data_IF_138591344004
#
_entry.id   IF_138591344004
#
_cell.length_a   1.000
_cell.length_b   1.000
_cell.length_c   1.000
_cell.angle_alpha   90.00
_cell.angle_beta   90.00
_cell.angle_gamma   90.00
#
_symmetry.space_group_name_H-M   'P 1'
#
loop_
_entity.id
_entity.type
_entity.pdbx_description
1 polymer ?
#
# COMPACT_ATOMS: atom_id res chain seq x y z
N UNK A 1 -8.50 -12.83 3.99
CA UNK A 1 -9.05 -11.86 2.79
C UNK A 1 -7.58 -11.24 2.62
N UNK A 2 -6.79 -10.74 2.31
CA UNK A 2 -5.40 -9.99 2.85
C UNK A 2 -5.87 -8.64 2.05
N UNK A 3 -6.22 -7.56 2.49
CA UNK A 3 -6.17 -6.38 2.00
C UNK A 3 -4.65 -5.50 1.23
N UNK A 4 -4.39 -5.40 0.03
CA UNK A 4 -3.41 -5.12 -0.51
C UNK A 4 -3.84 -3.43 -0.84
N UNK A 5 -2.80 -2.94 -0.07
CA UNK A 5 -2.74 -1.11 -0.21
C UNK A 5 -1.53 -1.01 -1.73
N UNK A 6 -1.62 -0.82 -2.73
CA UNK A 6 -1.18 -0.40 -4.02
C UNK A 6 -0.88 1.09 -4.37
N UNK A 7 0.49 1.87 -3.86
CA UNK A 7 0.68 3.15 -3.91
C UNK A 7 2.18 3.36 -3.99
N UNK A 8 2.39 4.56 -3.96
CA UNK A 8 4.11 4.97 -3.92
C UNK A 8 4.41 5.15 -2.32
N UNK A 9 5.70 4.50 -1.95
CA UNK A 9 6.39 4.85 -0.35
C UNK A 9 6.59 6.17 -0.09
N UNK A 10 6.71 6.90 -0.91
CA UNK A 10 7.25 8.36 -0.93
C UNK A 10 6.08 9.31 -0.95
N UNK A 11 4.70 8.95 -1.01
CA UNK A 11 3.58 9.85 -1.01
C UNK A 11 3.08 9.97 0.27
N UNK A 12 2.81 11.15 0.96
CA UNK A 12 2.43 11.71 2.26
C UNK A 12 0.95 10.61 2.36
N UNK A 13 0.43 10.42 1.58
CA UNK A 13 -1.02 10.15 1.46
C UNK A 13 -0.99 8.63 1.75
N UNK A 14 0.31 7.80 1.05
CA UNK A 14 0.38 6.76 1.27
C UNK A 14 1.07 6.31 2.92
N UNK A 15 1.73 7.22 3.24
CA UNK A 15 2.27 7.65 4.64
C UNK A 15 1.06 7.19 5.85
N UNK A 16 -0.07 8.41 5.22
CA UNK A 16 -1.39 8.60 6.60
C UNK A 16 -2.39 7.06 6.53
N UNK A 17 -2.22 6.79 5.16
CA UNK A 17 -3.22 5.27 5.00
C UNK A 17 -2.36 3.93 5.94
N UNK A 18 -1.27 3.99 5.72
CA UNK A 18 -0.52 3.10 6.39
C UNK A 18 -0.80 3.11 7.82
N UNK A 19 -0.68 4.13 8.57
CA UNK A 19 -0.96 4.69 9.95
C UNK A 19 -2.56 4.33 10.44
N UNK A 20 -3.42 5.08 9.44
CA UNK A 20 -4.55 4.86 9.98
C UNK A 20 -4.81 3.10 9.99
N UNK A 21 -4.06 2.52 8.35
CA UNK A 21 -4.60 1.21 8.74
C UNK A 21 -3.71 -0.07 10.19
N UNK A 22 -2.95 0.56 9.99
CA UNK A 22 -2.07 -0.05 11.21
C UNK A 22 -2.32 0.15 12.92
N UNK A 23 -3.15 1.50 13.30
CA UNK A 23 -3.81 1.91 14.17
C UNK A 23 -5.13 1.34 14.34
N UNK A 24 -5.92 1.26 12.98
CA UNK A 24 -7.30 -0.21 13.12
C UNK A 24 -6.94 -1.68 13.20
N UNK A 25 -5.75 -1.53 13.43
CA UNK A 25 -5.28 -3.40 13.22
C UNK A 25 -5.63 -4.22 12.08
N UNK A 26 -5.73 -3.60 10.59
CA UNK A 26 -5.89 -4.07 9.78
C UNK A 26 -4.86 -4.75 9.42
N UNK A 27 -4.46 -5.99 8.80
CA UNK A 27 -3.42 -6.56 8.05
C UNK A 27 -3.40 -6.42 6.72
N UNK A 28 -2.93 -5.51 6.09
CA UNK A 28 -2.57 -5.10 4.93
C UNK A 28 -0.57 -5.31 4.23
N UNK A 29 -1.04 -5.52 2.92
CA UNK A 29 -0.03 -5.39 2.69
C UNK A 29 0.22 -4.45 1.16
N UNK A 30 1.38 -3.79 1.21
CA UNK A 30 1.92 -2.53 0.76
C UNK A 30 2.61 -3.07 -0.63
N UNK A 31 2.12 -2.48 -1.64
CA UNK A 31 3.04 -2.52 -2.62
C UNK A 31 3.10 -1.03 -3.44
N UNK A 32 4.19 -1.48 -3.86
CA UNK A 32 5.15 -0.44 -4.20
C UNK A 32 5.27 0.04 -5.46
N UNK A 33 4.37 1.09 -6.20
CA UNK A 33 4.46 1.26 -7.71
C UNK A 33 5.53 1.81 -8.59
N UNK A 34 6.10 2.11 -7.81
CA UNK A 34 7.68 2.93 -8.11
C UNK A 34 8.81 1.80 -8.44
N UNK A 35 8.90 0.53 -7.60
CA UNK A 35 9.62 -0.25 -7.39
C UNK A 35 9.40 -1.55 -7.52
N UNK A 36 8.33 -1.90 -7.57
CA UNK A 36 6.84 -3.26 -8.50
C UNK A 36 7.01 -3.13 -9.78
N UNK A 37 7.00 -2.04 -10.47
CA UNK A 37 6.97 -1.76 -11.74
C UNK A 37 4.92 -1.94 -11.38
N UNK A 38 3.93 -1.43 -12.37
CA UNK A 38 2.73 -1.55 -12.46
C UNK A 38 2.39 -2.83 -13.57
N UNK A 39 2.73 -4.18 -12.81
CA UNK A 39 2.12 -4.96 -13.46
C UNK A 39 0.48 -5.66 -13.64
N UNK A 40 0.97 -4.49 -14.77
CA UNK A 40 -0.30 -4.55 -15.66
C UNK A 40 -0.67 -6.40 -16.16
N UNK A 41 -0.56 -7.42 -15.52
CA UNK A 41 -0.87 -9.18 -15.63
C UNK A 41 -2.13 -8.55 -16.71
N UNK A 42 -1.84 -8.51 -18.06
CA UNK A 42 -2.84 -9.02 -18.93
C UNK A 42 -2.77 -10.60 -19.20
#
# INVERSE_FOLDING_TARGET
MSTTLFGIKNCDTMKKARVWLDDHGMKYSFHDYKNSGIDRAL
#
